data_IF_342540055831
#
_entry.id   IF_342540055831
#
_cell.length_a   1.000
_cell.length_b   1.000
_cell.length_c   1.000
_cell.angle_alpha   90.00
_cell.angle_beta   90.00
_cell.angle_gamma   90.00
#
_symmetry.space_group_name_H-M   'P 1'
#
loop_
_entity.id
_entity.type
_entity.pdbx_description
1 polymer ?
#
# COMPACT_ATOMS: atom_id res chain seq x y z
N UNK A 1 -21.22 -13.77 17.78
CA UNK A 1 -20.62 -11.83 18.05
C UNK A 1 -19.71 -12.02 17.75
N UNK A 2 -19.41 -11.83 15.84
CA UNK A 2 -17.89 -11.29 14.78
C UNK A 2 -17.62 -10.78 16.44
N UNK A 3 -16.14 -11.00 16.82
CA UNK A 3 -15.25 -10.24 17.44
C UNK A 3 -14.59 -9.57 16.33
N UNK A 4 -15.13 -7.88 16.04
CA UNK A 4 -14.45 -6.85 15.59
C UNK A 4 -13.87 -6.02 16.27
N UNK A 5 -12.59 -6.68 16.08
CA UNK A 5 -11.83 -6.32 16.87
C UNK A 5 -11.45 -4.89 15.88
N UNK A 6 -11.37 -3.99 16.35
CA UNK A 6 -10.74 -2.60 15.98
C UNK A 6 -9.46 -2.16 15.64
N UNK A 7 -8.60 -3.46 16.01
CA UNK A 7 -7.15 -3.12 16.75
C UNK A 7 -6.53 -4.56 15.85
N UNK A 8 -6.09 -4.42 14.69
CA UNK A 8 -5.24 -4.90 14.13
C UNK A 8 -3.52 -5.07 14.82
N UNK A 9 -3.68 -6.70 14.68
CA UNK A 9 -2.64 -7.05 16.13
C UNK A 9 -1.14 -7.36 14.90
N UNK A 10 0.46 -7.14 15.49
CA UNK A 10 1.36 -7.64 14.88
C UNK A 10 2.17 -7.85 15.36
N UNK A 11 3.32 -8.64 15.30
CA UNK A 11 3.92 -9.04 15.72
C UNK A 11 5.66 -8.42 15.21
N UNK A 12 5.33 -7.87 13.83
CA UNK A 12 6.53 -7.30 13.43
C UNK A 12 6.65 -5.56 12.95
N UNK A 13 7.04 -4.81 13.75
CA UNK A 13 7.01 -3.43 13.30
C UNK A 13 6.97 -3.19 11.47
N UNK A 14 7.34 -3.15 11.23
CA UNK A 14 7.71 -3.37 9.82
C UNK A 14 6.05 -3.99 8.88
N UNK A 15 5.62 -5.03 9.44
CA UNK A 15 4.07 -5.39 8.54
C UNK A 15 3.44 -4.50 9.33
N UNK A 16 3.57 -3.99 10.42
CA UNK A 16 2.58 -2.89 10.58
C UNK A 16 2.40 -1.63 10.31
N UNK A 17 3.54 -0.74 9.89
CA UNK A 17 3.86 0.11 9.39
C UNK A 17 3.13 -0.15 7.74
N UNK A 18 3.78 -1.21 7.20
CA UNK A 18 2.91 -1.42 5.74
C UNK A 18 1.72 -1.75 5.73
N UNK A 19 1.01 -2.15 6.56
CA UNK A 19 -0.49 -1.72 6.55
C UNK A 19 -1.43 -1.03 7.37
N UNK A 20 -0.58 0.30 8.56
CA UNK A 20 -1.16 1.43 8.31
C UNK A 20 -0.89 2.12 6.77
N UNK A 21 -0.15 2.00 6.28
CA UNK A 21 0.12 2.48 4.88
C UNK A 21 -0.68 2.42 4.50
N UNK A 22 -1.55 0.88 3.99
CA UNK A 22 -2.47 0.62 2.81
C UNK A 22 -3.26 1.16 3.17
N UNK A 23 -3.72 0.64 4.56
CA UNK A 23 -5.08 1.31 4.81
C UNK A 23 -5.21 3.16 5.00
N UNK A 24 -4.04 3.60 5.35
CA UNK A 24 -4.75 4.98 4.89
C UNK A 24 -4.58 5.42 3.45
N UNK A 25 -3.83 4.87 2.45
CA UNK A 25 -4.16 5.02 1.06
C UNK A 25 -5.35 4.33 0.89
N UNK A 26 -6.24 3.52 0.97
CA UNK A 26 -7.21 2.72 0.87
C UNK A 26 -8.59 3.44 1.53
N UNK A 27 -8.87 4.06 2.47
CA UNK A 27 -9.32 4.98 3.22
C UNK A 27 -9.39 6.46 3.44
N UNK A 28 -8.44 7.09 2.15
CA UNK A 28 -8.07 8.25 1.98
C UNK A 28 -9.62 9.00 1.43
N UNK A 29 -10.26 8.60 1.07
CA UNK A 29 -11.72 9.42 0.31
C UNK A 29 -12.11 9.09 1.21
N UNK A 30 -12.73 8.21 2.46
CA UNK A 30 -13.27 8.51 3.47
C UNK A 30 -12.85 9.79 4.40
N UNK A 31 -10.95 9.99 4.23
CA UNK A 31 -10.85 10.85 5.68
C UNK A 31 -10.18 9.78 7.04
N UNK A 32 -10.68 8.64 6.59
CA UNK A 32 -10.71 7.57 7.95
C UNK A 32 -8.31 7.83 7.89
N UNK A 33 -8.11 7.87 8.90
CA UNK A 33 -6.79 8.06 9.21
C UNK A 33 -6.36 6.78 9.90
N UNK A 34 -5.32 6.06 9.59
CA UNK A 34 -5.09 5.29 10.36
C UNK A 34 -3.35 5.61 11.08
N UNK A 35 -3.15 4.68 12.34
CA UNK A 35 -2.05 4.90 12.65
C UNK A 35 -1.45 4.03 13.46
N UNK A 36 -0.16 3.79 13.99
CA UNK A 36 0.98 2.50 14.81
C UNK A 36 0.86 3.00 16.21
N UNK A 37 0.76 2.11 17.19
CA UNK A 37 0.50 2.30 18.56
C UNK A 37 1.70 1.14 19.64
N UNK A 38 1.89 0.69 19.87
CA UNK A 38 2.92 0.15 21.23
C UNK A 38 2.20 -0.64 21.63
N UNK A 39 1.29 -1.78 21.66
CA UNK A 39 0.60 -2.66 22.43
C UNK A 39 1.60 -3.24 23.54
N UNK A 40 0.37 -3.51 24.51
CA UNK A 40 0.25 -3.96 25.76
C UNK A 40 2.12 -5.32 25.69
N UNK A 41 1.91 -6.36 24.53
CA UNK A 41 2.63 -7.53 24.85
C UNK A 41 3.88 -7.35 23.91
N UNK A 42 4.51 -6.33 23.73
CA UNK A 42 5.84 -5.88 22.79
C UNK A 42 5.39 -6.29 21.59
N UNK A 43 4.30 -5.83 21.13
CA UNK A 43 3.30 -5.97 19.94
C UNK A 43 3.45 -4.78 19.30
N UNK A 44 2.81 -4.77 17.60
CA UNK A 44 2.34 -3.73 17.25
C UNK A 44 0.80 -3.55 17.21
N UNK A 45 0.22 -2.23 17.34
CA UNK A 45 -0.90 -1.91 17.07
C UNK A 45 -1.25 -0.80 15.60
N UNK A 46 -2.34 -1.42 14.73
CA UNK A 46 -2.91 -0.63 13.82
C UNK A 46 -4.00 -0.49 14.05
N UNK A 47 -4.61 0.95 14.06
CA UNK A 47 -6.23 1.15 14.48
C UNK A 47 -6.41 2.46 13.96
N UNK A 48 -7.86 2.88 14.06
CA UNK A 48 -8.08 3.74 13.49
C UNK A 48 -8.19 5.51 14.69
N UNK A 49 -7.61 6.80 13.95
CA UNK A 49 -7.87 7.60 15.36
C UNK A 49 -8.81 7.92 15.88
N UNK A 50 -9.77 7.32 15.63
CA UNK A 50 -11.14 7.54 16.56
C UNK A 50 -11.09 6.64 17.85
N UNK A 51 -10.53 5.33 17.36
CA UNK A 51 -9.96 4.55 18.08
C UNK A 51 -8.90 4.60 19.38
N UNK A 52 -7.89 5.59 18.99
CA UNK A 52 -6.91 5.98 19.50
C UNK A 52 -7.30 7.30 20.33
N UNK A 53 -7.73 7.75 20.11
CA UNK A 53 -8.48 9.15 20.64
C UNK A 53 -8.85 8.09 21.74
N UNK A 54 -10.28 7.55 22.01
CA UNK A 54 -10.97 6.64 23.19
C UNK A 54 -10.34 5.92 23.87
N UNK A 55 -9.21 5.18 23.44
CA UNK A 55 -8.07 5.06 24.55
C UNK A 55 -7.09 5.67 24.96
N UNK A 56 -6.86 7.33 24.76
CA UNK A 56 -6.12 8.36 24.97
C UNK A 56 -4.52 7.70 25.09
N UNK A 57 -4.30 7.65 23.07
CA UNK A 57 -3.00 7.40 22.99
C UNK A 57 -2.90 8.05 21.73
N UNK A 58 -1.69 8.45 21.77
CA UNK A 58 -0.88 9.36 20.16
C UNK A 58 -0.36 7.94 19.51
N UNK A 59 -0.43 8.31 18.65
CA UNK A 59 -0.03 7.46 17.29
C UNK A 59 1.35 7.47 17.32
N UNK A 60 2.39 6.63 16.75
CA UNK A 60 4.17 6.72 17.21
C UNK A 60 4.29 7.40 15.36
N UNK A 61 5.15 8.51 15.09
CA UNK A 61 5.78 8.96 14.35
C UNK A 61 6.85 8.00 13.78
N UNK A 62 6.58 6.72 12.94
CA UNK A 62 7.05 6.65 12.51
C UNK A 62 6.77 6.07 11.02
N UNK A 63 5.62 6.72 10.51
CA UNK A 63 5.28 6.09 9.20
C UNK A 63 6.09 7.13 8.13
N UNK A 64 6.69 5.83 6.98
CA UNK A 64 7.72 6.76 6.25
C UNK A 64 6.74 7.55 5.05
N UNK A 65 6.70 8.40 4.73
CA UNK A 65 6.40 9.73 3.67
C UNK A 65 5.62 9.09 2.41
N UNK A 66 6.87 7.60 2.27
CA UNK A 66 6.28 6.93 0.05
C UNK A 66 7.60 5.77 1.12
N UNK A 67 7.31 4.95 -0.46
CA UNK A 67 8.03 3.48 -0.53
C UNK A 67 9.18 4.08 -1.41
N UNK A 68 9.94 5.32 -1.90
CA UNK A 68 11.00 5.97 -2.52
C UNK A 68 12.35 4.98 -2.08
N UNK A 69 12.47 5.18 -0.71
CA UNK A 69 13.87 4.98 0.01
C UNK A 69 13.48 3.24 0.64
N UNK A 70 12.82 2.63 -0.66
CA UNK A 70 12.39 1.17 0.27
C UNK A 70 14.19 0.20 -0.61
N UNK A 71 14.78 -0.66 0.22
CA UNK A 71 15.61 -1.40 -0.31
C UNK A 71 15.48 -2.54 -0.83
N UNK A 72 16.66 -3.42 -1.02
CA UNK A 72 16.64 -4.58 -1.67
C UNK A 72 16.55 -5.50 -0.41
N UNK A 73 17.38 -5.11 0.84
CA UNK A 73 16.69 -6.28 2.10
C UNK A 73 15.59 -6.07 2.57
N UNK A 74 14.75 -4.85 2.09
CA UNK A 74 13.13 -4.49 2.69
C UNK A 74 12.21 -5.49 1.85
N UNK A 75 12.87 -5.40 0.38
CA UNK A 75 11.82 -6.44 -0.51
C UNK A 75 12.10 -7.80 -0.46
N UNK A 76 13.13 -8.14 0.54
CA UNK A 76 13.56 -9.54 1.34
C UNK A 76 12.87 -9.88 2.12
N UNK A 77 12.51 -8.84 3.19
CA UNK A 77 12.12 -8.77 4.16
C UNK A 77 10.45 -9.14 3.95
N UNK A 78 10.00 -8.59 3.12
CA UNK A 78 8.79 -8.77 2.55
C UNK A 78 8.45 -9.65 2.21
N UNK A 79 9.11 -10.70 1.35
CA UNK A 79 8.86 -11.46 0.48
C UNK A 79 9.13 -12.67 1.02
N UNK A 80 9.53 -12.80 2.18
CA UNK A 80 10.03 -13.69 3.28
C UNK A 80 9.34 -14.21 4.29
N UNK A 81 7.73 -13.21 4.44
CA UNK A 81 6.91 -13.17 5.40
C UNK A 81 6.00 -14.68 4.92
N UNK A 82 5.86 -15.47 6.04
CA UNK A 82 5.25 -16.20 6.09
C UNK A 82 3.90 -15.87 5.88
N UNK A 83 3.31 -15.09 6.11
CA UNK A 83 1.83 -14.83 5.88
C UNK A 83 2.00 -13.16 5.25
N UNK A 84 2.30 -13.09 4.09
CA UNK A 84 2.58 -11.51 3.53
C UNK A 84 1.25 -10.54 3.42
N UNK A 85 0.76 -9.40 3.70
CA UNK A 85 -0.22 -8.50 3.61
C UNK A 85 0.10 -8.57 2.15
N UNK A 86 -1.59 -8.53 1.87
CA UNK A 86 -2.33 -8.83 0.76
C UNK A 86 -1.78 -7.89 -0.44
N UNK A 87 -2.02 -6.75 -0.47
CA UNK A 87 -1.16 -6.32 -1.59
C UNK A 87 0.45 -5.94 -1.67
N UNK A 88 1.09 -6.37 -1.16
CA UNK A 88 2.19 -7.06 -1.08
C UNK A 88 2.26 -8.43 -2.16
N UNK A 89 1.35 -9.13 -1.44
CA UNK A 89 1.36 -10.62 -2.23
C UNK A 89 0.91 -10.43 -3.81
N UNK A 90 -0.01 -9.28 -4.09
CA UNK A 90 -0.78 -9.54 -5.39
C UNK A 90 0.44 -8.66 -6.18
N UNK A 91 1.04 -7.71 -5.23
CA UNK A 91 2.37 -7.00 -5.99
C UNK A 91 3.49 -8.31 -6.47
N UNK A 92 3.79 -8.48 -5.39
CA UNK A 92 4.93 -9.80 -6.15
C UNK A 92 4.74 -10.81 -6.86
N UNK A 93 3.49 -11.47 -6.50
CA UNK A 93 3.36 -12.37 -7.12
C UNK A 93 3.11 -11.71 -8.94
N UNK A 94 2.55 -10.71 -9.05
CA UNK A 94 2.53 -10.39 -10.75
C UNK A 94 4.42 -10.35 -11.26
N UNK A 95 5.20 -9.91 -10.58
CA UNK A 95 6.93 -9.77 -11.02
C UNK A 95 7.12 -10.76 -10.90
N UNK A 96 6.76 -12.19 -10.06
CA UNK A 96 7.32 -13.71 -10.03
C UNK A 96 6.57 -14.22 -11.20
N UNK A 97 5.82 -14.39 -11.47
CA UNK A 97 5.29 -15.01 -12.79
C UNK A 97 5.73 -14.47 -13.93
N UNK A 98 6.39 -13.37 -13.88
CA UNK A 98 7.06 -12.79 -14.98
C UNK A 98 7.63 -13.47 -16.00
N UNK A 99 8.43 -13.88 -17.18
CA UNK A 99 9.73 -14.08 -17.87
C UNK A 99 10.22 -13.78 -17.17
N UNK A 100 11.87 -14.14 -17.15
CA UNK A 100 13.29 -13.76 -16.56
C UNK A 100 13.63 -12.46 -17.77
N UNK A 101 13.40 -12.89 -19.28
CA UNK A 101 13.77 -11.95 -20.65
C UNK A 101 13.17 -10.80 -20.44
N UNK A 102 11.98 -10.95 -20.13
CA UNK A 102 10.46 -9.87 -20.02
C UNK A 102 11.68 -8.94 -18.98
N UNK A 103 11.64 -9.96 -17.54
CA UNK A 103 12.39 -8.57 -16.61
C UNK A 103 13.69 -8.35 -16.91
N UNK A 104 14.29 -8.69 -17.50
CA UNK A 104 15.50 -8.37 -18.27
C UNK A 104 15.47 -6.78 -19.52
N UNK A 105 14.20 -7.12 -19.94
CA UNK A 105 13.83 -6.30 -21.10
C UNK A 105 13.44 -4.81 -20.53
N UNK A 106 12.67 -5.21 -19.41
CA UNK A 106 12.36 -4.01 -18.92
C UNK A 106 13.34 -2.72 -18.60
N UNK A 107 14.35 -3.62 -17.65
CA UNK A 107 15.16 -2.51 -17.40
C UNK A 107 15.94 -2.10 -18.42
N UNK A 108 16.78 -3.09 -19.15
CA UNK A 108 17.57 -2.39 -20.32
C UNK A 108 17.00 -1.38 -21.35
N UNK A 109 16.19 -1.60 -21.75
CA UNK A 109 15.42 -1.28 -22.14
C UNK A 109 14.72 0.21 -22.14
N UNK A 110 14.75 0.38 -20.59
CA UNK A 110 14.15 1.45 -19.56
C UNK A 110 12.84 1.77 -19.68
N UNK A 111 12.12 0.56 -19.87
CA UNK A 111 10.60 0.80 -20.31
C UNK A 111 10.07 1.37 -19.14
N UNK A 112 9.13 2.66 -19.71
CA UNK A 112 8.58 3.58 -18.46
C UNK A 112 7.31 3.28 -17.49
N UNK A 113 7.78 2.03 -16.95
CA UNK A 113 6.46 1.66 -16.31
C UNK A 113 5.29 2.31 -15.78
N UNK A 114 5.51 3.63 -15.10
CA UNK A 114 4.49 4.44 -14.59
C UNK A 114 3.80 5.28 -15.71
N UNK A 115 4.00 5.22 -16.98
CA UNK A 115 3.18 5.62 -18.26
C UNK A 115 2.44 4.36 -18.50
N UNK A 116 2.70 3.13 -18.48
CA UNK A 116 2.44 1.86 -18.97
C UNK A 116 0.92 1.68 -17.35
N UNK A 117 1.38 1.65 -16.54
CA UNK A 117 0.41 1.92 -15.66
C UNK A 117 -0.42 2.87 -15.51
N UNK A 118 -0.06 3.92 -15.77
CA UNK A 118 -1.53 5.50 -15.77
C UNK A 118 -2.11 5.10 -17.32
N UNK A 119 -1.85 4.51 -18.34
CA UNK A 119 -2.51 4.21 -19.48
C UNK A 119 -3.49 3.08 -19.16
N UNK A 120 -3.22 1.85 -18.33
CA UNK A 120 -3.87 1.04 -17.71
C UNK A 120 -4.82 1.72 -16.61
N UNK A 121 -4.74 3.05 -16.03
CA UNK A 121 -5.57 2.94 -15.47
C UNK A 121 -6.49 4.23 -15.82
N UNK A 122 -5.99 5.11 -17.33
CA UNK A 122 -6.88 5.28 -18.02
C UNK A 122 -7.88 4.70 -18.27
N UNK A 123 -7.78 3.69 -19.26
CA UNK A 123 -8.42 2.42 -20.05
C UNK A 123 -9.15 1.56 -19.13
N UNK A 124 -9.45 1.91 -17.75
CA UNK A 124 -10.15 1.40 -16.64
C UNK A 124 -11.17 2.40 -16.55
N UNK A 125 -11.11 3.62 -16.55
CA UNK A 125 -12.03 4.77 -16.77
C UNK A 125 -12.53 5.35 -15.24
N UNK A 126 -11.68 5.01 -14.32
CA UNK A 126 -11.56 5.89 -12.85
C UNK A 126 -10.64 6.97 -13.01
N UNK A 127 -11.08 7.87 -12.00
CA UNK A 127 -10.50 9.05 -11.30
C UNK A 127 -9.59 8.15 -10.37
N UNK A 128 -8.40 9.42 -9.93
CA UNK A 128 -7.69 9.04 -8.72
C UNK A 128 -8.18 8.98 -7.86
N UNK A 129 -9.45 9.12 -7.14
CA UNK A 129 -10.29 8.44 -6.15
C UNK A 129 -11.26 7.31 -6.03
N UNK A 130 -10.74 6.47 -7.21
CA UNK A 130 -11.60 5.13 -7.90
C UNK A 130 -12.78 5.47 -8.12
N UNK A 131 -13.18 6.50 -8.45
CA UNK A 131 -14.87 6.62 -8.96
C UNK A 131 -14.83 7.13 -10.41
N UNK A 132 -15.66 5.88 -10.71
CA UNK A 132 -15.71 5.66 -12.29
C UNK A 132 -16.03 7.34 -13.30
N UNK A 133 -16.10 7.45 -14.31
CA UNK A 133 -15.58 8.72 -14.93
C UNK A 133 -15.90 8.52 -16.36
N UNK A 134 -15.65 7.38 -16.57
CA UNK A 134 -15.68 7.13 -18.37
C UNK A 134 -13.92 7.35 -18.61
N UNK A 135 -13.78 6.74 -20.01
CA UNK A 135 -12.66 6.41 -20.70
C UNK A 135 -11.93 8.35 -20.75
N UNK A 136 -13.01 9.11 -21.58
CA UNK A 136 -12.07 10.56 -22.44
C UNK A 136 -11.57 11.12 -20.62
N UNK A 137 -12.53 11.12 -19.30
CA UNK A 137 -12.18 12.04 -17.99
C UNK A 137 -11.06 10.88 -17.55
N UNK A 138 -11.10 9.71 -17.45
CA UNK A 138 -10.15 9.35 -16.90
C UNK A 138 -8.32 9.50 -17.63
N UNK A 139 -8.10 9.98 -18.77
CA UNK A 139 -7.69 9.71 -19.96
C UNK A 139 -6.78 11.09 -19.57
N UNK A 140 -7.28 12.02 -19.55
CA UNK A 140 -7.55 14.01 -18.83
C UNK A 140 -6.26 13.45 -17.74
N UNK A 141 -7.19 12.95 -16.58
CA UNK A 141 -6.39 12.63 -15.62
C UNK A 141 -4.66 12.07 -15.36
N UNK A 142 -5.13 10.83 -16.37
CA UNK A 142 -3.76 9.87 -16.00
C UNK A 142 -2.79 10.21 -17.02
N UNK A 143 -3.30 10.49 -18.29
CA UNK A 143 -2.08 10.44 -19.66
C UNK A 143 -1.24 12.20 -19.32
N UNK A 144 -1.25 12.76 -18.40
CA UNK A 144 -0.39 13.78 -18.44
C UNK A 144 1.14 13.59 -18.57
N UNK A 145 1.17 14.53 -19.36
CA UNK A 145 2.30 14.77 -19.85
C UNK A 145 3.67 15.35 -18.77
N UNK A 146 4.53 14.68 -17.82
CA UNK A 146 4.74 15.64 -16.98
C UNK A 146 6.55 15.97 -17.76
#
# INVERSE_FOLDING_TARGET
>A
MKNDNYLDLFDNKQKAIDHCMWLNFKYRISGIRFGVLHGSENNWVVCEEATAQEMEMEFLDILPKDYSEMTYDDIRHIKMQYDPLRHWEDLTGTFSVMDGELLRFLLHAKIPLEKLIRHELAGRGYDENHRWCGFDRASEIWLKEN
#
